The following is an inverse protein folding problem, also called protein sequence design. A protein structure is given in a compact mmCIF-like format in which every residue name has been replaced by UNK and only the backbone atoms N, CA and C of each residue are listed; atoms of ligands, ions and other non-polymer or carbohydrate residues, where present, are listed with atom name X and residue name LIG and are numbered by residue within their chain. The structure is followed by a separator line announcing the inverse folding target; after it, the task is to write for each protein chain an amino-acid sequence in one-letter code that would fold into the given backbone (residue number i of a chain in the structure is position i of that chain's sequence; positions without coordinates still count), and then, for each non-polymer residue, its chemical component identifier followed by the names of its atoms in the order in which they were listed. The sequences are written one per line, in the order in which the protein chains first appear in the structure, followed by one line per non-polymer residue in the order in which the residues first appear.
data_IF_376317256770
#
_entry.id   IF_376317256770
#
_cell.length_a   1.000
_cell.length_b   1.000
_cell.length_c   1.000
_cell.angle_alpha   90.00
_cell.angle_beta   90.00
_cell.angle_gamma   90.00
#
_symmetry.space_group_name_H-M   'P 1'
#
loop_
_entity.id
_entity.type
_entity.pdbx_description
1 polymer ?
#
# COMPACT_ATOMS: atom_id res chain seq x y z
N UNK A 1 -66.89 24.69 29.24
CA UNK A 1 -66.05 24.15 30.59
C UNK A 1 -65.34 23.22 30.47
N UNK A 2 -64.44 23.20 31.63
CA UNK A 2 -63.23 22.67 32.03
C UNK A 2 -62.41 21.55 31.65
N UNK A 3 -61.43 21.40 31.99
CA UNK A 3 -60.68 20.07 31.98
C UNK A 3 -59.38 20.27 31.25
N UNK A 4 -58.10 20.84 32.38
CA UNK A 4 -56.80 21.09 32.24
C UNK A 4 -56.08 19.74 32.05
N UNK A 5 -54.61 19.79 31.49
CA UNK A 5 -53.85 19.14 32.70
C UNK A 5 -52.33 20.32 32.42
N UNK A 6 -51.42 20.37 33.35
CA UNK A 6 -50.07 21.23 34.02
C UNK A 6 -48.80 20.83 33.02
N UNK A 7 -48.22 21.47 33.17
CA UNK A 7 -46.35 21.62 33.16
C UNK A 7 -46.17 22.61 32.27
N UNK A 8 -45.63 24.00 32.56
CA UNK A 8 -44.95 24.70 32.27
C UNK A 8 -44.44 25.96 33.20
N UNK A 9 -43.57 25.12 34.13
CA UNK A 9 -42.70 25.81 35.41
C UNK A 9 -41.44 25.37 35.17
N UNK A 10 -40.38 25.14 33.83
CA UNK A 10 -39.30 25.16 34.07
C UNK A 10 -38.77 26.09 32.47
N UNK A 11 -39.47 26.64 32.06
CA UNK A 11 -39.23 27.41 31.24
C UNK A 11 -38.45 29.40 31.30
N UNK A 12 -38.37 29.23 32.97
CA UNK A 12 -38.18 30.58 33.13
C UNK A 12 -37.20 30.21 34.42
N UNK A 13 -35.88 30.66 33.99
CA UNK A 13 -34.51 30.81 34.02
C UNK A 13 -33.34 29.93 33.37
N UNK A 14 -33.15 30.70 32.45
CA UNK A 14 -31.96 29.98 31.25
C UNK A 14 -31.01 31.72 31.33
N UNK A 15 -29.76 31.21 31.84
CA UNK A 15 -29.11 32.55 31.66
C UNK A 15 -28.80 33.03 29.54
N UNK A 16 -28.78 33.97 29.19
CA UNK A 16 -27.98 33.53 27.61
C UNK A 16 -27.15 32.59 28.07
N UNK A 17 -26.52 32.00 26.67
CA UNK A 17 -25.08 30.93 26.65
C UNK A 17 -24.50 32.10 26.35
N UNK A 18 -23.49 32.85 27.45
CA UNK A 18 -22.42 33.39 27.56
C UNK A 18 -21.32 32.44 26.52
N UNK A 19 -21.18 33.18 24.80
CA UNK A 19 -20.88 32.86 24.01
C UNK A 19 -21.24 31.98 23.58
N UNK A 20 -22.00 32.58 22.05
CA UNK A 20 -22.30 32.63 20.73
C UNK A 20 -20.52 32.39 19.93
N UNK A 21 -19.67 31.38 20.65
CA UNK A 21 -18.66 30.90 19.75
C UNK A 21 -18.97 30.03 18.83
N UNK A 22 -19.72 30.16 17.56
CA UNK A 22 -19.08 29.33 16.73
C UNK A 22 -17.67 29.09 16.74
N UNK A 23 -17.35 28.28 17.06
CA UNK A 23 -16.12 27.51 16.94
C UNK A 23 -16.59 26.03 16.39
N UNK A 24 -17.00 26.90 15.17
CA UNK A 24 -17.18 26.16 13.60
C UNK A 24 -16.35 25.08 13.50
N UNK A 25 -16.28 24.19 13.21
CA UNK A 25 -15.44 22.75 13.24
C UNK A 25 -13.80 22.48 13.53
N UNK A 26 -13.80 21.92 14.65
CA UNK A 26 -12.52 21.16 14.44
C UNK A 26 -11.89 20.52 13.13
N UNK A 27 -11.25 21.16 12.46
CA UNK A 27 -10.82 20.68 11.19
C UNK A 27 -9.67 19.38 10.70
N UNK A 28 -9.95 18.27 10.25
CA UNK A 28 -8.77 18.08 9.46
C UNK A 28 -8.61 19.34 8.43
N UNK A 29 -7.13 20.04 8.89
CA UNK A 29 -7.12 21.30 8.88
C UNK A 29 -7.52 21.99 7.25
N UNK A 30 -8.49 22.85 7.65
CA UNK A 30 -9.18 23.37 6.44
C UNK A 30 -8.33 24.30 5.21
N UNK A 31 -7.04 24.40 5.62
CA UNK A 31 -5.69 24.58 5.06
C UNK A 31 -5.20 23.48 4.15
N UNK A 32 -5.17 22.30 4.75
CA UNK A 32 -4.33 20.70 4.17
C UNK A 32 -5.98 20.32 3.16
N UNK A 33 -6.75 20.42 3.54
CA UNK A 33 -8.13 20.04 2.47
C UNK A 33 -7.72 20.95 1.03
N UNK A 34 -7.61 22.36 1.34
CA UNK A 34 -7.53 23.49 0.37
C UNK A 34 -6.14 22.96 -0.57
N UNK A 35 -5.35 22.58 0.33
CA UNK A 35 -3.93 22.58 -0.38
C UNK A 35 -3.91 21.10 -1.26
N UNK A 36 -4.96 19.88 -0.88
CA UNK A 36 -5.39 18.64 -1.69
C UNK A 36 -5.92 19.20 -2.94
N UNK A 37 -6.70 19.84 -2.89
CA UNK A 37 -7.76 20.02 -3.96
C UNK A 37 -6.97 21.08 -4.79
N UNK A 38 -5.69 21.89 -4.17
CA UNK A 38 -4.99 22.42 -5.51
C UNK A 38 -3.79 21.57 -6.50
N UNK A 39 -3.43 20.51 -5.34
CA UNK A 39 -2.70 19.16 -5.95
C UNK A 39 -3.29 18.67 -6.83
N UNK A 40 -4.49 18.36 -7.15
CA UNK A 40 -5.30 17.52 -7.67
C UNK A 40 -5.32 18.85 -9.30
N UNK A 41 -5.95 19.96 -8.75
CA UNK A 41 -5.88 21.29 -9.62
C UNK A 41 -4.29 21.39 -10.83
N UNK A 42 -3.52 21.84 -9.66
CA UNK A 42 -2.25 22.28 -10.40
C UNK A 42 -1.18 21.74 -8.75
N UNK A 43 -0.48 21.18 -9.01
CA UNK A 43 0.48 20.34 -8.38
C UNK A 43 1.76 21.29 -7.85
N UNK A 44 2.15 21.83 -9.08
CA UNK A 44 3.33 22.93 -8.52
C UNK A 44 3.05 23.78 -7.92
N UNK A 45 1.65 24.53 -8.33
CA UNK A 45 1.72 25.67 -7.20
C UNK A 45 0.76 25.11 -5.89
N UNK A 46 0.62 24.29 -5.72
CA UNK A 46 0.25 23.70 -4.42
C UNK A 46 2.26 23.78 -3.43
N UNK A 47 2.66 22.74 -4.37
CA UNK A 47 4.37 22.74 -3.87
C UNK A 47 4.89 23.96 -3.54
N UNK A 48 4.49 25.22 -4.09
CA UNK A 48 5.16 26.37 -3.97
C UNK A 48 4.36 27.26 -2.52
N UNK A 49 2.79 26.93 -2.63
CA UNK A 49 2.38 27.42 -1.30
C UNK A 49 2.67 26.52 -0.19
N UNK A 50 2.62 25.67 0.15
CA UNK A 50 3.40 24.46 0.78
C UNK A 50 4.31 24.47 1.55
N UNK A 51 5.36 25.19 0.83
CA UNK A 51 6.73 25.77 0.89
C UNK A 51 6.86 27.05 1.84
N UNK A 52 6.19 28.16 1.17
CA UNK A 52 5.42 29.11 1.93
C UNK A 52 4.98 28.83 3.30
N UNK A 53 4.29 28.18 3.06
CA UNK A 53 3.29 28.06 4.66
C UNK A 53 4.13 26.79 5.68
N UNK A 54 5.36 26.42 5.33
CA UNK A 54 6.21 25.46 5.97
C UNK A 54 7.32 26.37 6.69
N UNK A 55 7.89 27.68 5.63
CA UNK A 55 7.92 28.84 6.49
C UNK A 55 7.72 29.95 7.44
N UNK A 56 6.89 30.05 7.33
CA UNK A 56 5.74 30.48 8.13
C UNK A 56 5.18 29.99 9.56
N UNK A 57 5.28 29.00 9.22
CA UNK A 57 4.58 27.87 10.42
C UNK A 57 5.57 27.13 11.19
N UNK A 58 4.74 26.75 12.48
CA UNK A 58 5.45 25.62 12.88
C UNK A 58 4.77 24.64 13.95
N UNK A 59 5.27 23.72 14.48
CA UNK A 59 4.62 22.61 15.58
C UNK A 59 3.70 22.11 14.07
N UNK A 60 2.15 21.62 14.73
CA UNK A 60 1.05 20.91 13.74
C UNK A 60 0.93 21.69 12.56
N UNK A 61 1.33 23.30 12.65
CA UNK A 61 0.93 23.53 11.24
C UNK A 61 1.81 23.11 10.37
N UNK A 62 3.22 23.37 10.83
CA UNK A 62 4.23 22.82 9.64
C UNK A 62 4.05 21.27 9.47
N UNK A 63 3.85 20.70 10.40
CA UNK A 63 3.61 18.45 10.01
C UNK A 63 2.56 19.04 8.95
N UNK A 64 1.68 19.62 9.11
CA UNK A 64 0.69 19.64 7.42
C UNK A 64 1.52 20.60 6.46
N UNK A 65 1.69 21.50 6.46
CA UNK A 65 2.50 21.98 5.44
C UNK A 65 3.60 20.94 4.76
N UNK A 66 4.61 20.24 5.82
CA UNK A 66 5.41 19.43 5.19
C UNK A 66 4.79 18.14 4.30
N UNK A 67 3.40 17.95 5.18
CA UNK A 67 2.48 16.50 4.44
C UNK A 67 2.04 17.35 2.64
N UNK A 68 1.55 18.27 2.81
CA UNK A 68 1.32 18.56 1.48
C UNK A 68 2.30 18.76 0.56
N UNK A 69 3.42 19.51 0.94
CA UNK A 69 4.89 19.60 0.21
C UNK A 69 5.43 18.28 -0.31
N UNK A 70 5.13 17.44 0.67
CA UNK A 70 5.63 15.84 0.31
C UNK A 70 4.98 15.22 -1.02
N UNK A 71 3.51 15.41 -0.81
CA UNK A 71 2.24 14.66 -1.63
C UNK A 71 2.59 15.94 -3.16
N UNK A 72 2.48 17.18 -2.80
CA UNK A 72 2.59 17.90 -4.07
C UNK A 72 3.85 17.27 -5.08
N UNK A 73 5.15 17.39 -4.29
CA UNK A 73 6.50 16.80 -4.38
C UNK A 73 6.47 15.63 -5.27
N UNK A 74 5.78 15.10 -5.12
CA UNK A 74 5.22 13.30 -5.73
C UNK A 74 4.52 12.99 -7.21
N UNK A 75 3.65 13.85 -6.57
CA UNK A 75 2.88 14.13 -8.22
C UNK A 75 3.84 15.06 -9.22
N UNK A 76 4.77 15.59 -9.27
CA UNK A 76 5.59 16.39 -9.85
C UNK A 76 6.68 15.39 -9.94
N UNK A 77 7.02 14.49 -9.74
CA UNK A 77 7.77 13.56 -9.58
C UNK A 77 9.27 13.77 -8.98
N UNK A 78 9.28 14.75 -8.16
CA UNK A 78 10.45 15.54 -7.55
C UNK A 78 11.05 14.54 -6.08
N UNK A 79 10.94 13.20 -6.44
CA UNK A 79 10.99 12.48 -5.37
C UNK A 79 12.27 12.46 -4.27
N UNK A 80 13.00 13.19 -4.28
CA UNK A 80 13.82 14.01 -3.18
C UNK A 80 13.44 15.15 -2.52
N UNK A 81 12.73 15.68 -3.09
CA UNK A 81 11.92 16.42 -2.16
C UNK A 81 10.62 15.92 -1.67
N UNK A 82 10.00 15.56 -2.08
CA UNK A 82 8.95 14.38 -1.23
C UNK A 82 9.07 13.76 0.08
N UNK A 83 10.57 13.29 -0.48
CA UNK A 83 11.20 12.05 0.93
C UNK A 83 11.56 13.88 2.04
N UNK A 84 12.34 14.30 1.49
CA UNK A 84 13.00 15.68 2.47
C UNK A 84 11.88 16.50 3.33
N UNK A 85 10.27 16.69 2.42
CA UNK A 85 9.42 17.08 3.22
C UNK A 85 8.98 15.93 4.09
N UNK A 86 8.89 14.59 3.61
CA UNK A 86 8.25 13.72 5.02
C UNK A 86 8.79 13.40 6.12
N UNK A 87 9.78 13.37 5.46
CA UNK A 87 10.99 13.56 6.89
C UNK A 87 10.90 14.52 7.89
N UNK A 88 10.46 15.81 7.40
CA UNK A 88 10.69 16.95 8.08
C UNK A 88 9.43 17.01 8.77
N UNK A 89 8.00 16.25 8.14
CA UNK A 89 6.81 15.99 8.97
C UNK A 89 6.82 14.89 9.97
N UNK A 90 7.75 14.24 9.90
CA UNK A 90 7.44 12.87 11.02
C UNK A 90 8.62 13.57 11.86
N UNK A 91 9.59 14.27 11.67
CA UNK A 91 10.20 14.85 12.86
C UNK A 91 9.93 16.13 13.54
N UNK A 92 8.96 16.70 12.83
CA UNK A 92 8.17 18.02 13.80
C UNK A 92 7.04 17.25 14.31
N UNK A 93 6.84 15.82 14.18
CA UNK A 93 5.55 15.30 14.98
C UNK A 93 5.92 14.98 16.12
N UNK A 94 5.52 14.80 17.38
CA UNK A 94 5.74 14.67 18.88
C UNK A 94 5.98 13.39 18.78
N UNK A 95 6.79 12.78 19.45
CA UNK A 95 7.38 11.41 19.41
C UNK A 95 6.82 10.34 20.05
N UNK A 96 5.68 10.96 21.33
CA UNK A 96 4.05 10.15 21.34
C UNK A 96 3.20 9.82 20.55
N UNK A 97 3.25 10.56 19.41
CA UNK A 97 2.33 10.20 18.00
C UNK A 97 3.12 9.22 16.66
N UNK A 98 2.95 7.72 18.09
CA UNK A 98 3.88 7.04 17.24
C UNK A 98 3.28 6.75 15.73
N UNK A 99 2.26 6.42 15.48
CA UNK A 99 1.39 6.22 14.55
C UNK A 99 1.53 7.42 13.27
N UNK A 100 1.06 8.55 13.70
CA UNK A 100 1.69 9.37 13.02
C UNK A 100 2.83 9.35 12.25
N UNK A 101 3.73 9.48 12.69
CA UNK A 101 5.31 9.42 12.79
C UNK A 101 5.98 8.18 11.18
N UNK A 102 5.24 6.84 11.88
CA UNK A 102 5.08 5.35 10.89
C UNK A 102 4.22 6.13 9.66
N UNK A 103 3.12 6.53 9.30
CA UNK A 103 2.59 7.10 8.51
C UNK A 103 4.24 8.20 7.68
N UNK A 104 4.26 9.10 8.29
CA UNK A 104 5.15 10.00 7.35
C UNK A 104 6.83 8.79 7.06
N UNK A 105 7.22 8.47 8.22
CA UNK A 105 8.30 7.79 7.56
C UNK A 105 8.30 6.39 6.52
N UNK A 106 6.78 6.11 6.21
CA UNK A 106 6.31 4.97 5.66
C UNK A 106 6.29 5.86 3.93
N UNK A 107 5.87 7.19 3.70
CA UNK A 107 6.15 7.90 2.58
C UNK A 107 6.99 8.56 2.32
N UNK A 108 8.17 9.12 3.58
CA UNK A 108 9.27 9.26 3.04
C UNK A 108 9.98 8.07 2.70
N UNK A 109 9.69 6.84 2.91
CA UNK A 109 10.80 5.63 2.72
C UNK A 109 10.01 5.05 1.09
N UNK A 110 8.76 5.47 1.00
CA UNK A 110 8.14 5.53 -0.81
C UNK A 110 8.30 6.49 -1.44
N UNK A 111 8.79 7.34 -1.03
CA UNK A 111 9.29 8.68 -1.70
C UNK A 111 10.55 7.98 -2.54
N UNK A 112 11.40 7.97 -1.25
CA UNK A 112 12.85 7.13 -1.44
C UNK A 112 12.86 5.90 -2.35
N UNK A 113 12.41 5.14 -2.57
CA UNK A 113 11.91 4.13 -3.67
C UNK A 113 11.62 4.68 -5.05
N UNK A 114 10.50 5.27 -5.14
CA UNK A 114 10.36 5.80 -6.28
C UNK A 114 11.67 6.70 -7.05
N UNK A 115 12.36 7.07 -6.24
CA UNK A 115 13.83 8.35 -6.24
C UNK A 115 15.20 7.22 -6.62
N UNK A 116 14.81 5.93 -6.53
CA UNK A 116 15.73 5.15 -7.07
C UNK A 116 16.65 4.50 -5.74
N UNK A 117 16.35 5.38 -4.34
CA UNK A 117 17.57 5.27 -3.62
C UNK A 117 16.35 4.21 -2.41
N UNK A 118 17.25 3.20 -2.54
CA UNK A 118 16.87 1.39 -2.07
C UNK A 118 17.40 1.61 -0.29
N UNK A 119 18.39 2.22 -0.70
CA UNK A 119 19.11 2.38 0.66
C UNK A 119 18.67 2.85 2.03
N UNK A 120 18.25 4.36 1.20
CA UNK A 120 17.80 5.33 1.95
C UNK A 120 16.55 4.83 2.39
N UNK A 121 15.14 3.86 1.50
CA UNK A 121 14.14 4.03 1.56
C UNK A 121 14.29 2.61 3.00
N UNK A 122 14.65 1.85 2.96
CA UNK A 122 14.97 0.74 3.38
C UNK A 122 15.23 0.98 5.53
N UNK A 123 16.03 2.35 5.18
CA UNK A 123 16.11 3.03 6.42
C UNK A 123 14.97 3.64 7.36
N UNK A 124 13.99 4.53 6.42
CA UNK A 124 12.98 5.16 6.30
C UNK A 124 11.99 3.82 6.64
N UNK A 125 11.71 3.27 6.27
CA UNK A 125 10.71 1.95 6.51
C UNK A 125 10.81 0.92 7.47
N UNK A 126 12.10 0.79 7.91
CA UNK A 126 12.32 0.38 9.18
C UNK A 126 12.17 1.11 9.89
N UNK A 127 12.06 2.44 10.69
CA UNK A 127 11.91 2.93 11.30
C UNK A 127 9.96 3.12 11.20
N UNK A 128 9.25 3.30 10.17
CA UNK A 128 8.03 3.16 9.97
C UNK A 128 7.49 1.82 10.84
N UNK A 129 8.16 0.98 10.61
CA UNK A 129 7.69 -0.62 11.37
C UNK A 129 7.43 -0.43 13.05
N UNK A 130 9.03 0.11 13.05
CA UNK A 130 9.09 -0.05 14.61
C UNK A 130 8.32 0.99 15.21
N UNK A 131 7.99 2.29 14.25
CA UNK A 131 6.49 2.79 15.32
C UNK A 131 5.42 2.64 14.84
N UNK A 132 5.07 2.01 14.46
CA UNK A 132 3.80 1.30 14.06
C UNK A 132 3.65 0.11 14.85
N UNK A 133 4.86 -0.45 15.17
CA UNK A 133 4.49 -1.26 16.06
C UNK A 133 4.28 -0.78 17.43
N UNK A 134 5.19 0.11 17.98
CA UNK A 134 4.85 1.32 19.34
C UNK A 134 3.24 1.74 19.03
N UNK A 135 3.09 1.57 18.29
CA UNK A 135 1.56 2.71 17.77
C UNK A 135 0.47 1.23 18.44
N UNK A 136 0.92 -0.15 18.11
CA UNK A 136 -0.16 -1.26 18.17
C UNK A 136 -0.76 -1.27 17.01
N UNK A 137 -0.29 -0.77 15.53
CA UNK A 137 -1.15 -0.49 14.50
C UNK A 137 -0.91 -1.70 13.80
N UNK A 138 -1.37 -2.76 13.46
CA UNK A 138 -0.54 -4.16 13.00
C UNK A 138 -0.76 -4.23 11.45
N UNK A 139 -2.40 -2.87 10.67
CA UNK A 139 -2.02 -3.04 9.84
C UNK A 139 -0.87 -1.70 9.20
N UNK A 140 -0.94 -0.78 9.75
CA UNK A 140 0.48 0.33 9.26
C UNK A 140 1.75 -0.90 9.11
N UNK A 141 2.12 -1.91 10.50
CA UNK A 141 3.55 -2.19 10.73
C UNK A 141 3.44 -3.31 9.26
N UNK A 142 2.46 -4.15 8.81
CA UNK A 142 2.03 -4.82 7.47
C UNK A 142 2.65 -4.33 6.20
N UNK A 143 1.62 -2.67 6.27
CA UNK A 143 2.36 -1.98 5.19
C UNK A 143 3.61 -1.75 4.64
N UNK A 144 4.29 -1.11 6.06
CA UNK A 144 5.97 -0.59 5.90
C UNK A 144 6.68 -2.01 6.01
N UNK A 145 6.36 -3.33 6.40
CA UNK A 145 6.65 -4.97 6.50
C UNK A 145 6.93 -4.84 4.41
N UNK A 146 5.75 -4.08 4.08
CA UNK A 146 5.69 -4.34 2.56
C UNK A 146 6.41 -3.95 1.86
N UNK A 147 6.53 -2.67 2.07
CA UNK A 147 7.21 -1.87 1.45
C UNK A 147 8.80 -1.84 2.04
N UNK A 148 9.13 -2.14 2.79
CA UNK A 148 10.43 -3.27 2.90
C UNK A 148 11.00 -4.19 2.15
N UNK A 149 9.98 -4.80 2.15
CA UNK A 149 10.34 -5.67 1.19
C UNK A 149 10.79 -5.40 -0.14
N UNK A 150 9.88 -4.82 -0.90
CA UNK A 150 10.18 -3.62 -1.86
C UNK A 150 11.54 -3.42 -2.29
N UNK A 151 11.59 -2.54 -0.99
CA UNK A 151 13.24 -2.19 -0.60
C UNK A 151 14.31 -2.97 -0.57
N UNK A 152 14.19 -3.93 -0.26
CA UNK A 152 15.28 -5.50 -0.31
C UNK A 152 15.05 -6.25 -1.20
N UNK A 153 14.21 -6.20 -1.88
CA UNK A 153 14.15 -6.74 -3.42
C UNK A 153 14.93 -5.45 -4.58
N UNK A 154 14.35 -4.20 -4.44
CA UNK A 154 15.56 -3.58 -5.54
C UNK A 154 17.16 -4.00 -4.59
N UNK A 155 17.40 -3.83 -3.73
CA UNK A 155 18.41 -4.30 -3.19
C UNK A 155 19.49 -5.42 -2.96
N UNK A 156 18.60 -6.18 -4.25
CA UNK A 156 18.94 -8.25 -4.47
C UNK A 156 19.06 -9.06 -3.28
N UNK A 157 18.29 -8.05 -2.31
CA UNK A 157 18.54 -9.00 -0.78
C UNK A 157 16.72 -9.82 -0.43
N UNK A 158 17.35 -10.55 -1.26
CA UNK A 158 16.00 -11.69 -1.43
C UNK A 158 15.50 -12.08 -0.07
N UNK A 159 16.49 -13.16 0.65
CA UNK A 159 15.44 -13.42 1.57
C UNK A 159 15.40 -12.82 2.61
N UNK A 160 16.00 -11.81 3.07
CA UNK A 160 15.45 -10.62 4.18
C UNK A 160 14.40 -9.59 3.61
N UNK A 161 13.87 -9.77 2.37
CA UNK A 161 12.67 -9.59 1.58
C UNK A 161 11.27 -10.80 1.95
N UNK A 162 11.79 -11.95 1.92
CA UNK A 162 10.98 -13.13 2.52
C UNK A 162 10.56 -13.07 3.59
N UNK A 163 11.51 -12.34 4.77
CA UNK A 163 11.08 -12.69 6.25
C UNK A 163 10.11 -11.22 5.91
N UNK A 164 10.39 -10.02 5.69
CA UNK A 164 9.56 -8.91 5.94
C UNK A 164 8.60 -9.18 4.99
N UNK A 165 7.72 -10.29 4.20
CA UNK A 165 6.46 -10.54 3.96
C UNK A 165 5.97 -11.55 4.54
N UNK A 166 6.60 -12.32 5.04
CA UNK A 166 6.36 -13.34 6.20
C UNK A 166 5.86 -12.50 7.59
N UNK A 167 6.66 -11.36 7.88
CA UNK A 167 6.08 -10.62 8.86
C UNK A 167 4.56 -9.65 8.53
N UNK A 168 4.66 -9.20 7.11
CA UNK A 168 3.83 -8.70 6.35
C UNK A 168 2.26 -9.44 6.66
N UNK A 169 2.43 -10.98 6.17
CA UNK A 169 1.20 -11.51 6.02
C UNK A 169 0.90 -12.55 6.96
N UNK A 170 1.87 -12.27 8.28
CA UNK A 170 1.35 -12.71 9.66
C UNK A 170 0.63 -11.65 10.07
N UNK A 171 1.01 -10.40 10.19
CA UNK A 171 0.45 -9.08 10.37
C UNK A 171 -1.01 -8.84 9.98
N UNK A 172 -1.02 -8.93 8.60
CA UNK A 172 -2.31 -8.58 8.30
C UNK A 172 -2.70 -10.07 7.32
N UNK A 173 -3.41 -10.98 7.32
CA UNK A 173 -3.41 -12.48 6.87
C UNK A 173 -4.78 -12.57 6.07
N UNK A 174 -5.25 -11.47 6.05
CA UNK A 174 -6.44 -11.20 4.94
C UNK A 174 -6.04 -10.41 3.95
N UNK A 175 -4.89 -9.70 3.86
CA UNK A 175 -4.57 -8.96 2.58
C UNK A 175 -3.82 -10.19 1.74
N UNK A 176 -4.48 -9.60 0.47
CA UNK A 176 -4.20 -10.52 -0.70
C UNK A 176 -2.82 -10.27 -1.27
N UNK A 177 -2.68 -8.80 -1.33
CA UNK A 177 -1.21 -8.17 -1.86
C UNK A 177 0.15 -8.67 -1.25
N UNK A 178 -0.17 -8.86 0.32
CA UNK A 178 1.09 -9.50 0.88
C UNK A 178 1.40 -10.94 0.44
N UNK A 179 0.88 -12.03 0.01
CA UNK A 179 0.36 -13.27 -0.48
C UNK A 179 1.01 -13.03 -1.58
N UNK A 180 0.53 -12.22 -2.47
CA UNK A 180 1.04 -12.22 -3.72
C UNK A 180 2.15 -11.70 -3.95
N UNK A 181 2.63 -10.90 -3.53
CA UNK A 181 4.18 -10.22 -3.48
C UNK A 181 4.82 -11.51 -2.77
N UNK A 182 4.81 -12.17 -1.51
CA UNK A 182 5.54 -13.06 -1.55
C UNK A 182 5.62 -14.24 -2.14
N UNK A 183 4.13 -14.47 -3.20
CA UNK A 183 4.38 -15.77 -3.97
C UNK A 183 5.65 -15.24 -5.44
N UNK A 184 5.40 -14.16 -5.78
CA UNK A 184 6.48 -13.75 -6.70
C UNK A 184 7.82 -13.77 -6.28
N UNK A 185 7.71 -13.47 -5.06
CA UNK A 185 9.08 -13.39 -4.38
C UNK A 185 10.12 -14.78 -4.30
N UNK A 186 9.23 -15.91 -3.90
CA UNK A 186 9.55 -16.99 -3.85
C UNK A 186 9.60 -17.85 -5.33
N UNK A 187 8.83 -17.61 -6.05
CA UNK A 187 9.08 -17.62 -7.28
C UNK A 187 10.74 -17.74 -7.80
N UNK A 188 11.13 -16.08 -8.05
CA UNK A 188 12.19 -15.80 -7.84
C UNK A 188 13.44 -16.41 -7.37
N UNK A 189 12.76 -17.07 -6.19
CA UNK A 189 14.18 -17.70 -5.42
C UNK A 189 14.01 -19.18 -5.56
N UNK A 190 13.07 -19.66 -6.52
CA UNK A 190 13.55 -21.21 -7.12
C UNK A 190 12.51 -21.76 -5.71
N UNK A 191 11.91 -21.59 -5.53
CA UNK A 191 11.08 -21.84 -4.25
C UNK A 191 9.21 -22.06 -4.52
N UNK A 192 9.44 -22.93 -5.72
CA UNK A 192 7.84 -23.37 -6.60
C UNK A 192 6.66 -23.63 -5.39
N UNK A 193 6.92 -24.77 -4.42
CA UNK A 193 6.10 -25.15 -3.77
C UNK A 193 5.62 -23.80 -2.88
N UNK A 194 6.37 -23.31 -1.98
CA UNK A 194 5.77 -22.56 -1.16
C UNK A 194 5.13 -21.11 -1.65
N UNK A 195 5.51 -21.05 -2.79
CA UNK A 195 4.99 -20.09 -4.19
C UNK A 195 3.70 -20.32 -4.20
N UNK A 196 3.32 -21.55 -4.64
CA UNK A 196 1.99 -22.32 -4.94
C UNK A 196 1.18 -22.13 -3.59
N UNK A 197 1.17 -22.49 -2.61
CA UNK A 197 0.93 -21.99 -1.56
C UNK A 197 0.46 -20.39 -1.16
N UNK A 198 1.68 -19.73 -1.52
CA UNK A 198 1.08 -18.40 -1.36
C UNK A 198 0.00 -17.58 -2.14
N UNK A 199 0.53 -18.10 -2.93
CA UNK A 199 -0.47 -17.48 -4.52
C UNK A 199 -2.05 -18.01 -4.51
N UNK A 200 -2.17 -19.28 -3.95
CA UNK A 200 -3.44 -19.52 -3.63
C UNK A 200 -4.18 -19.19 -1.97
N UNK A 201 -3.44 -18.67 -1.31
CA UNK A 201 -3.75 -18.09 -0.35
C UNK A 201 -4.25 -16.50 -0.79
N UNK A 202 -3.27 -15.58 -1.78
CA UNK A 202 -3.70 -14.58 -2.26
C UNK A 202 -4.77 -14.74 -3.20
N UNK A 203 -5.07 -15.91 -3.84
CA UNK A 203 -6.41 -16.04 -4.73
C UNK A 203 -7.76 -16.38 -4.04
N UNK A 204 -7.32 -16.75 -2.37
CA UNK A 204 -8.71 -17.09 -1.73
C UNK A 204 -8.86 -15.67 -0.88
N UNK A 205 -7.73 -14.81 -1.48
CA UNK A 205 -8.38 -13.25 -0.62
C UNK A 205 -9.05 -12.35 -1.38
N UNK A 206 -8.24 -12.59 -2.87
CA UNK A 206 -8.54 -11.37 -3.82
C UNK A 206 -9.17 -12.15 -5.33
N UNK A 207 -10.22 -13.27 -5.33
CA UNK A 207 -9.53 -13.91 -6.33
C UNK A 207 -10.18 -12.71 -8.30
N UNK A 208 -10.31 -12.18 -7.15
CA UNK A 208 -10.97 -11.27 -8.77
C UNK A 208 -9.49 -9.70 -9.02
N UNK A 209 -8.35 -10.27 -8.51
CA UNK A 209 -7.42 -9.57 -8.80
C UNK A 209 -6.76 -10.08 -10.12
N UNK A 210 -6.36 -9.46 -11.12
CA UNK A 210 -5.65 -10.12 -12.12
C UNK A 210 -4.70 -10.38 -12.44
N UNK A 211 -3.68 -9.55 -10.93
CA UNK A 211 -2.28 -10.13 -10.99
C UNK A 211 -2.22 -11.05 -10.46
N UNK A 212 -2.51 -11.82 -9.51
CA UNK A 212 -2.93 -12.69 -8.91
C UNK A 212 -3.04 -13.80 -9.80
N UNK A 213 -4.04 -13.26 -10.59
CA UNK A 213 -4.18 -14.78 -11.48
C UNK A 213 -3.03 -14.97 -12.56
N UNK A 214 -2.64 -13.47 -12.70
CA UNK A 214 -1.29 -13.96 -13.72
C UNK A 214 0.12 -14.84 -13.42
N UNK A 215 0.38 -14.39 -11.85
CA UNK A 215 1.19 -14.77 -11.38
C UNK A 215 0.89 -16.41 -10.76
N UNK A 216 -0.31 -16.28 -10.90
CA UNK A 216 -0.52 -18.30 -10.40
C UNK A 216 -0.45 -18.95 -11.70
N UNK A 217 -1.15 -18.59 -12.73
CA UNK A 217 -0.58 -19.27 -14.05
C UNK A 217 1.02 -19.25 -14.16
N UNK A 218 1.79 -18.25 -14.63
CA UNK A 218 3.28 -17.75 -14.32
C UNK A 218 4.15 -19.35 -13.23
N UNK A 219 3.48 -19.42 -11.91
CA UNK A 219 3.71 -20.12 -11.11
C UNK A 219 3.46 -21.76 -11.24
N UNK A 220 2.44 -21.69 -11.78
CA UNK A 220 1.58 -23.18 -12.40
C UNK A 220 2.94 -23.93 -13.33
N UNK A 221 2.97 -22.76 -14.69
CA UNK A 221 4.00 -23.39 -16.01
C UNK A 221 5.17 -23.36 -15.26
N UNK A 222 5.89 -22.77 -14.73
CA UNK A 222 7.40 -23.42 -13.91
C UNK A 222 7.25 -24.69 -13.15
N UNK A 223 5.70 -24.68 -12.35
CA UNK A 223 6.06 -26.36 -11.72
C UNK A 223 4.94 -27.38 -12.50
N UNK A 224 4.92 -26.85 -13.62
CA UNK A 224 4.80 -28.41 -14.74
C UNK A 224 3.10 -28.51 -14.82
N UNK A 225 2.95 -27.46 -14.18
CA UNK A 225 0.55 -27.32 -14.75
C UNK A 225 0.12 -26.66 -15.61
N UNK A 226 0.95 -27.14 -17.03
CA UNK A 226 0.09 -26.00 -17.64
C UNK A 226 -1.42 -26.30 -17.83
N UNK A 227 -1.91 -27.00 -17.40
CA UNK A 227 -3.67 -27.04 -17.41
C UNK A 227 -4.09 -26.36 -16.22
N UNK A 228 -3.37 -26.19 -15.17
CA UNK A 228 -4.11 -25.11 -14.49
C UNK A 228 -3.74 -23.44 -14.76
N UNK A 229 -2.23 -23.48 -15.29
CA UNK A 229 -1.86 -22.20 -16.13
C UNK A 229 -3.11 -21.27 -16.78
N UNK A 230 -3.22 -22.29 -17.90
CA UNK A 230 -4.24 -22.52 -18.74
C UNK A 230 -5.62 -21.81 -18.10
N UNK A 231 -5.81 -22.11 -16.88
CA UNK A 231 -7.04 -21.89 -16.43
C UNK A 231 -7.15 -21.17 -15.29
N UNK A 232 -6.07 -20.28 -14.91
CA UNK A 232 -5.38 -18.90 -14.47
C UNK A 232 -5.44 -17.92 -15.17
N UNK A 233 -4.93 -18.29 -16.27
CA UNK A 233 -5.17 -16.77 -17.40
C UNK A 233 -6.59 -16.82 -18.21
N UNK A 234 -7.07 -17.69 -18.50
CA UNK A 234 -8.49 -17.95 -18.76
C UNK A 234 -9.28 -16.57 -17.82
N UNK A 235 -9.39 -17.14 -16.42
CA UNK A 235 -9.89 -16.46 -15.06
C UNK A 235 -9.24 -14.95 -15.18
N UNK A 236 -8.09 -14.16 -15.28
CA UNK A 236 -8.02 -13.25 -15.81
C UNK A 236 -8.56 -13.00 -17.33
N UNK A 237 -8.78 -13.31 -17.92
CA UNK A 237 -9.36 -12.95 -19.47
C UNK A 237 -10.81 -12.92 -19.39
N UNK A 238 -11.43 -13.61 -18.46
CA UNK A 238 -13.01 -13.18 -18.26
C UNK A 238 -13.22 -12.57 -17.04
N UNK A 239 -12.50 -11.53 -16.34
CA UNK A 239 -12.60 -10.16 -15.23
C UNK A 239 -12.65 -9.12 -16.53
N UNK A 240 -11.87 -9.11 -17.91
CA UNK A 240 -12.93 -7.85 -18.79
C UNK A 240 -11.12 -7.55 -19.56
N UNK A 241 -12.06 -6.61 -20.16
CA UNK A 241 -10.18 -6.06 -21.02
C UNK A 241 -9.10 -5.91 -19.89
N UNK A 242 -8.26 -5.54 -20.46
CA UNK A 242 -7.04 -4.49 -20.23
C UNK A 242 -5.52 -5.43 -20.08
N UNK A 243 -4.53 -4.49 -19.39
CA UNK A 243 -3.30 -4.72 -19.81
C UNK A 243 -2.90 -6.25 -19.07
N UNK A 244 -3.23 -6.39 -18.00
CA UNK A 244 -3.58 -8.27 -17.35
C UNK A 244 -3.80 -9.30 -18.41
N UNK A 245 -5.13 -8.58 -19.02
CA UNK A 245 -5.77 -9.71 -19.97
C UNK A 245 -4.70 -9.94 -21.30
N UNK A 246 -4.54 -8.89 -21.51
CA UNK A 246 -3.41 -8.86 -23.01
C UNK A 246 -2.24 -10.02 -22.53
N UNK A 247 -1.91 -9.20 -21.07
CA UNK A 247 -0.48 -10.91 -20.43
C UNK A 247 -1.04 -11.75 -20.67
N UNK A 248 -1.93 -12.20 -20.04
CA UNK A 248 -2.30 -13.63 -19.85
C UNK A 248 -2.68 -14.14 -21.03
N UNK A 249 -3.47 -13.27 -22.31
CA UNK A 249 -3.53 -14.21 -23.56
C UNK A 249 -2.52 -13.66 -24.40
N UNK A 250 -1.40 -13.22 -24.33
CA UNK A 250 0.16 -13.50 -25.10
C UNK A 250 0.51 -14.62 -23.97
N UNK A 251 0.44 -14.86 -22.60
CA UNK A 251 0.89 -16.06 -21.88
C UNK A 251 0.23 -17.60 -22.61
N UNK A 252 -1.26 -17.46 -23.00
CA UNK A 252 -1.78 -19.00 -23.14
C UNK A 252 -1.32 -18.70 -25.04
N UNK A 253 -1.17 -18.33 -25.81
CA UNK A 253 -0.28 -18.29 -27.01
C UNK A 253 0.81 -18.65 -27.22
N UNK A 254 1.58 -18.57 -26.42
CA UNK A 254 2.70 -19.46 -25.99
C UNK A 254 2.60 -20.56 -25.08
N UNK A 255 2.60 -21.04 -24.47
CA UNK A 255 1.51 -22.26 -23.99
C UNK A 255 1.34 -23.07 -25.11
N UNK A 256 0.81 -22.68 -26.62
CA UNK A 256 0.33 -24.19 -27.45
C UNK A 256 -1.17 -23.95 -27.13
N UNK A 257 -1.65 -24.93 -27.86
CA UNK A 257 -2.99 -25.87 -27.38
C UNK A 257 -2.89 -26.98 -26.45
N UNK A 258 -3.75 -27.15 -25.58
CA UNK A 258 -3.87 -28.41 -25.02
C UNK A 258 -3.58 -29.69 -25.58
N UNK A 259 -2.24 -30.00 -25.70
CA UNK A 259 -2.45 -31.59 -26.02
C UNK A 259 -1.00 -31.93 -27.30
N UNK A 260 -0.12 -30.46 -27.33
CA UNK A 260 0.92 -30.30 -28.43
C UNK A 260 2.41 -30.29 -27.18
N UNK A 261 2.37 -30.31 -25.91
CA UNK A 261 3.43 -30.61 -25.09
C UNK A 261 4.06 -31.70 -25.12
N UNK A 262 5.68 -32.23 -25.82
CA UNK A 262 5.79 -33.07 -26.47
C UNK A 262 6.12 -34.66 -25.85
N UNK A 263 6.22 -35.28 -26.36
CA UNK A 263 5.92 -36.46 -25.79
C UNK A 263 7.41 -37.16 -24.61
N UNK A 264 7.27 -37.48 -23.76
CA UNK A 264 7.70 -37.69 -22.84
C UNK A 264 8.50 -38.52 -23.39
N UNK A 265 10.05 -38.33 -23.32
CA UNK A 265 11.49 -39.05 -23.37
C UNK A 265 11.10 -40.73 -23.32
N UNK A 266 11.17 -41.82 -24.51
CA UNK A 266 11.31 -42.91 -24.83
C UNK A 266 11.99 -43.14 -23.31
N UNK A 267 11.37 -44.77 -22.58
CA UNK A 267 12.52 -45.28 -21.77
C UNK A 267 13.26 -46.50 -22.74
N UNK A 268 14.37 -46.13 -22.86
CA UNK A 268 15.65 -46.77 -23.04
C UNK A 268 15.29 -48.34 -22.71
N UNK A 269 14.53 -48.99 -22.95
CA UNK A 269 14.03 -50.30 -22.32
C UNK A 269 16.34 -50.90 -22.72
N UNK A 270 16.93 -51.43 -21.64
CA UNK A 270 18.40 -51.71 -21.88
C UNK A 270 18.27 -53.48 -23.19
N UNK A 271 19.38 -53.35 -23.84
CA UNK A 271 19.66 -54.81 -24.57
C UNK A 271 19.73 -55.99 -23.65
N UNK A 272 19.16 -57.12 -24.30
CA UNK A 272 19.19 -58.54 -23.75
C UNK A 272 20.32 -59.10 -23.70
#
# INVERSE_FOLDING_TARGET
MSGGLPGDELVRDRPPRAGEATDELNPSSAWLESCFDQIEQDPARAHSLAQIRRAETTGTDRVLANHCLGIAASELGLWSDARTAFVAAREETPADEARTRARFAALAGNAALAGGDAEGALTLLSQAEAEAQTAADATLSSLAAIDRARALVTLGRGEEALGALETATTLAPARAEGWLLKATLLRRLDRLEAAQTAIETAAQRNPADPEIGLEAGVIAVLGGRDAAARQSWQSVIALGPGPAADTAAGYLAQLGDAGETAPAPAEETPPS
#
